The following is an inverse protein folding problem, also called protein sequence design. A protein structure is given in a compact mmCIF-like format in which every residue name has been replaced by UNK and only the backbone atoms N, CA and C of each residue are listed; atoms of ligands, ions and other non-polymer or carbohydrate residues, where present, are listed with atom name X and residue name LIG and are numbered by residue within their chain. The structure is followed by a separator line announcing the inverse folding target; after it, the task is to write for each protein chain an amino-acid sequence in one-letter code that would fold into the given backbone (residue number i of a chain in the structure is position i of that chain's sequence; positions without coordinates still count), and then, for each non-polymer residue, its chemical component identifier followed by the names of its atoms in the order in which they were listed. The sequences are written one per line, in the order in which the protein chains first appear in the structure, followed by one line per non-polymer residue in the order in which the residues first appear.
data_IF_552017868945
#
_entry.id   IF_552017868945
#
_cell.length_a   1.000
_cell.length_b   1.000
_cell.length_c   1.000
_cell.angle_alpha   90.00
_cell.angle_beta   90.00
_cell.angle_gamma   90.00
#
_symmetry.space_group_name_H-M   'P 1'
#
loop_
_entity.id
_entity.type
_entity.pdbx_description
1 polymer ?
#
# COMPACT_ATOMS: atom_id res chain seq x y z
N UNK A 1 2.94 -5.23 -21.36
CA UNK A 1 2.15 -5.29 -20.62
C UNK A 1 1.79 -3.69 -19.91
N UNK A 2 0.32 -3.28 -19.41
CA UNK A 2 -0.10 -2.65 -18.92
C UNK A 2 0.73 -2.02 -17.94
N UNK A 3 1.43 -0.50 -17.93
CA UNK A 3 1.71 -0.21 -16.46
C UNK A 3 1.17 0.02 -15.47
N UNK A 4 -0.45 -0.12 -15.82
CA UNK A 4 -1.72 0.21 -14.46
C UNK A 4 -1.90 -1.55 -14.15
N UNK A 5 -1.84 -1.23 -12.50
CA UNK A 5 -2.23 -2.41 -11.71
C UNK A 5 -4.11 -2.25 -10.90
N UNK A 6 -4.69 -2.49 -10.76
CA UNK A 6 -5.99 -2.55 -10.15
C UNK A 6 -6.13 -3.54 -9.45
N UNK A 7 -6.33 -3.46 -8.08
CA UNK A 7 -6.23 -3.93 -6.38
C UNK A 7 -7.77 -3.49 -5.90
N UNK A 8 -8.82 -4.28 -6.29
CA UNK A 8 -10.23 -3.90 -5.76
C UNK A 8 -10.61 -2.54 -6.59
N UNK A 9 -10.69 -1.79 -5.43
CA UNK A 9 -11.50 -0.32 -6.42
C UNK A 9 -9.85 0.94 -6.57
N UNK A 10 -8.84 0.04 -5.95
CA UNK A 10 -7.12 1.05 -6.00
C UNK A 10 -6.96 0.71 -7.52
N UNK A 11 -6.43 2.13 -7.78
CA UNK A 11 -5.32 1.86 -9.48
C UNK A 11 -4.36 2.46 -9.17
N UNK A 12 -3.61 1.36 -9.51
CA UNK A 12 -1.80 2.00 -9.43
C UNK A 12 -1.41 2.25 -10.93
N UNK A 13 -0.72 3.15 -11.55
CA UNK A 13 0.01 3.19 -12.40
C UNK A 13 1.58 3.37 -12.42
N UNK A 14 2.25 2.59 -12.68
CA UNK A 14 3.78 2.40 -12.59
C UNK A 14 4.60 3.41 -13.31
N UNK A 15 5.85 4.10 -13.34
CA UNK A 15 5.88 5.20 -13.39
C UNK A 15 7.60 4.73 -13.71
N UNK A 16 8.32 4.23 -12.84
CA UNK A 16 9.49 3.40 -12.78
C UNK A 16 9.46 2.36 -11.69
N UNK A 17 10.07 1.25 -12.61
CA UNK A 17 10.01 -0.63 -11.63
C UNK A 17 10.93 -0.86 -12.05
N UNK A 18 11.52 -1.96 -11.16
CA UNK A 18 12.92 -2.55 -10.78
C UNK A 18 13.44 -2.57 -11.98
N UNK A 19 13.08 -3.29 -12.98
CA UNK A 19 13.50 -3.50 -14.62
C UNK A 19 14.32 -2.09 -14.58
N UNK A 20 13.75 -0.90 -14.61
CA UNK A 20 14.13 0.02 -15.27
C UNK A 20 15.29 0.26 -14.99
N UNK A 21 15.84 0.39 -13.45
CA UNK A 21 16.61 1.05 -12.80
C UNK A 21 17.51 -0.45 -12.07
N UNK A 22 17.63 -1.18 -12.29
CA UNK A 22 18.78 -2.51 -11.81
C UNK A 22 17.87 -2.26 -10.03
N UNK A 23 16.47 -2.35 -9.62
CA UNK A 23 16.61 -2.91 -8.66
C UNK A 23 16.51 -1.80 -7.19
N UNK A 24 16.79 -0.90 -7.83
CA UNK A 24 17.06 0.48 -7.26
C UNK A 24 15.37 1.15 -6.24
N UNK A 25 14.75 1.42 -7.30
CA UNK A 25 13.38 2.24 -6.83
C UNK A 25 12.32 1.57 -7.68
N UNK A 26 11.31 2.10 -7.09
CA UNK A 26 10.00 1.80 -7.73
C UNK A 26 8.68 2.80 -7.23
N UNK A 27 8.16 3.93 -8.15
CA UNK A 27 8.03 4.75 -8.18
C UNK A 27 6.21 4.75 -8.72
N UNK A 28 5.43 4.86 -8.37
CA UNK A 28 4.06 4.68 -8.75
C UNK A 28 2.92 6.10 -8.21
N UNK A 29 1.89 6.15 -9.20
CA UNK A 29 0.89 6.62 -8.92
C UNK A 29 -0.49 6.08 -8.04
N UNK A 30 -1.02 6.23 -7.29
CA UNK A 30 -2.10 5.54 -6.62
C UNK A 30 -3.39 6.18 -6.64
N UNK A 31 -4.59 5.93 -7.20
CA UNK A 31 -5.79 6.43 -6.84
C UNK A 31 -6.63 5.43 -5.88
N UNK A 32 -6.96 6.16 -4.95
CA UNK A 32 -7.65 5.31 -3.31
C UNK A 32 -8.97 6.10 -3.70
N UNK A 33 -10.12 5.99 -3.96
CA UNK A 33 -11.53 6.04 -4.20
C UNK A 33 -11.99 6.34 -2.61
N UNK A 34 -13.22 7.14 -2.49
CA UNK A 34 -13.84 7.53 -1.50
C UNK A 34 -13.96 6.06 -0.81
N UNK A 35 -14.20 5.56 0.27
CA UNK A 35 -13.93 4.46 1.34
C UNK A 35 -13.44 3.25 0.79
N UNK A 36 -12.54 3.19 0.01
CA UNK A 36 -11.96 2.06 -0.92
C UNK A 36 -11.27 0.98 0.68
N UNK A 37 -11.62 -0.07 0.07
CA UNK A 37 -11.17 -1.35 0.70
C UNK A 37 -9.32 -1.00 0.76
N UNK A 38 -8.84 -0.98 1.95
CA UNK A 38 -7.26 -1.15 1.99
C UNK A 38 -7.09 -2.42 2.51
N UNK A 39 -4.97 -2.37 2.14
CA UNK A 39 -4.54 -3.52 3.21
C UNK A 39 -4.82 -3.27 4.39
N UNK A 40 -4.64 -3.86 5.38
CA UNK A 40 -4.31 -3.98 6.89
C UNK A 40 -3.18 -3.59 6.81
N UNK A 41 -2.71 -2.94 8.29
CA UNK A 41 -1.70 -2.49 9.03
C UNK A 41 -0.53 -3.62 8.85
N UNK A 42 0.67 -2.29 8.22
CA UNK A 42 1.77 -3.51 7.64
C UNK A 42 3.10 -3.16 7.94
N UNK A 43 4.24 -3.65 8.02
CA UNK A 43 5.26 -2.87 7.89
C UNK A 43 6.27 -3.88 6.76
N UNK A 44 7.58 -3.29 6.44
CA UNK A 44 8.92 -3.73 5.82
C UNK A 44 10.06 -3.25 6.11
N UNK A 45 10.76 -4.47 6.26
CA UNK A 45 12.07 -4.83 7.20
C UNK A 45 13.19 -3.96 6.05
N UNK A 46 12.92 -4.25 4.25
CA UNK A 46 14.32 -4.11 3.54
C UNK A 46 14.17 -3.14 2.67
N UNK A 47 12.96 -2.20 2.70
CA UNK A 47 12.97 -1.04 2.04
C UNK A 47 11.98 0.25 2.61
N UNK A 48 12.43 1.49 2.36
CA UNK A 48 11.90 2.62 2.55
C UNK A 48 10.50 2.98 1.74
N UNK A 49 9.65 3.62 2.44
CA UNK A 49 8.86 4.09 1.47
C UNK A 49 8.74 5.78 1.52
N UNK A 50 7.90 6.71 0.25
CA UNK A 50 8.02 7.96 0.48
C UNK A 50 6.82 8.38 -0.35
N UNK A 51 5.63 8.74 0.30
CA UNK A 51 4.43 9.19 -0.06
C UNK A 51 4.23 10.94 -0.20
N UNK A 52 3.43 11.22 -1.70
CA UNK A 52 3.60 12.55 -2.26
C UNK A 52 2.17 12.96 -2.45
N UNK A 53 1.25 13.49 -2.17
CA UNK A 53 0.28 13.74 -2.20
C UNK A 53 -0.55 14.41 -3.38
N UNK A 54 -0.64 14.16 -4.44
CA UNK A 54 -1.19 15.33 -5.81
C UNK A 54 -3.09 15.37 -5.70
N UNK A 55 -3.54 14.81 -4.59
CA UNK A 55 -4.83 15.39 -5.02
C UNK A 55 -5.52 15.07 -3.70
N UNK A 56 -6.73 15.51 -3.11
CA UNK A 56 -7.40 14.89 -2.05
C UNK A 56 -6.51 14.88 -1.17
N UNK A 57 -6.93 14.25 0.00
CA UNK A 57 -6.46 13.92 1.54
C UNK A 57 -6.69 12.46 1.77
N UNK A 58 -5.24 11.76 2.02
CA UNK A 58 -5.11 10.98 2.62
C UNK A 58 -4.68 10.64 3.89
N UNK A 59 -5.43 9.86 4.77
CA UNK A 59 -5.34 9.80 6.09
C UNK A 59 -3.49 8.57 6.52
N UNK A 60 -2.60 8.77 6.50
CA UNK A 60 -2.00 7.24 7.17
C UNK A 60 -1.20 7.72 8.66
N UNK A 61 -1.90 6.16 8.90
CA UNK A 61 -1.48 6.17 10.11
C UNK A 61 0.36 5.34 10.14
N UNK A 62 0.67 5.69 11.14
CA UNK A 62 2.21 6.03 11.07
C UNK A 62 2.68 5.15 12.38
N UNK A 63 3.11 4.20 12.95
CA UNK A 63 2.97 3.78 14.17
C UNK A 63 2.05 4.12 15.31
N UNK A 64 0.95 4.54 14.81
CA UNK A 64 -0.46 4.25 15.75
C UNK A 64 -0.77 6.17 15.86
N UNK A 65 0.01 7.02 14.71
CA UNK A 65 -0.30 8.34 14.42
C UNK A 65 -0.59 8.72 13.10
N UNK A 66 -1.97 9.05 13.42
CA UNK A 66 -2.22 9.55 11.92
C UNK A 66 -1.62 10.92 11.44
N UNK A 67 -1.62 10.83 9.72
CA UNK A 67 -1.01 12.39 9.28
C UNK A 67 -2.28 12.11 8.01
N UNK A 68 -2.54 13.30 7.81
CA UNK A 68 -3.47 14.10 6.94
C UNK A 68 -2.38 14.52 5.51
N UNK A 69 -2.17 13.33 4.78
CA UNK A 69 -1.66 13.80 3.28
C UNK A 69 -2.24 14.77 2.53
N UNK A 70 -2.09 15.97 2.55
CA UNK A 70 -2.76 16.82 1.14
C UNK A 70 -2.21 16.51 0.14
N UNK A 71 -2.48 17.39 -1.20
CA UNK A 71 -1.54 18.08 -2.49
C UNK A 71 -0.38 18.74 -1.68
N UNK A 72 0.93 18.32 -2.09
CA UNK A 72 1.89 18.88 -1.34
C UNK A 72 2.54 18.59 -0.50
N UNK A 73 1.82 17.63 0.42
CA UNK A 73 2.30 17.25 1.82
C UNK A 73 3.39 15.73 1.58
N UNK A 74 4.18 15.44 2.22
CA UNK A 74 4.91 14.27 1.79
C UNK A 74 5.04 13.56 3.52
N UNK A 75 5.23 12.38 3.04
CA UNK A 75 5.16 11.57 4.16
C UNK A 75 6.64 10.53 3.80
N UNK A 76 7.69 9.82 4.85
CA UNK A 76 8.04 8.96 5.16
C UNK A 76 8.26 7.99 5.77
N UNK A 77 8.16 6.80 5.40
CA UNK A 77 7.81 5.78 5.98
C UNK A 77 9.40 5.06 6.14
N UNK A 78 10.12 4.73 7.43
CA UNK A 78 11.08 3.84 7.91
C UNK A 78 10.71 2.72 7.46
N UNK A 79 11.84 1.85 7.52
CA UNK A 79 12.42 0.00 7.17
C UNK A 79 11.40 -0.13 8.76
N UNK A 80 10.33 -0.84 8.79
CA UNK A 80 9.93 -1.40 10.47
C UNK A 80 8.75 -0.73 11.15
N UNK A 81 8.41 0.36 10.53
CA UNK A 81 7.33 0.90 10.73
C UNK A 81 5.86 0.73 10.50
N UNK A 82 5.20 0.30 11.35
CA UNK A 82 3.95 0.07 11.41
C UNK A 82 2.95 1.05 10.45
N UNK A 83 2.03 0.51 9.13
CA UNK A 83 1.35 1.98 8.84
C UNK A 83 0.45 0.93 7.99
N UNK A 84 -0.58 2.16 7.62
CA UNK A 84 -1.34 1.56 7.09
C UNK A 84 -2.25 3.16 6.16
N UNK A 85 -3.09 3.11 5.22
CA UNK A 85 -3.71 4.41 4.29
C UNK A 85 -5.65 4.24 4.68
N UNK A 86 -5.83 4.94 4.96
CA UNK A 86 -7.46 5.42 4.21
C UNK A 86 -7.25 6.50 3.97
N UNK A 87 -8.71 6.29 3.08
CA UNK A 87 -9.31 7.55 2.91
C UNK A 87 -11.07 7.59 3.02
N UNK A 88 -10.97 8.78 4.35
CA UNK A 88 -12.03 9.07 5.35
C UNK A 88 -12.81 10.38 4.27
N UNK A 89 -12.49 10.60 3.17
CA UNK A 89 -12.87 11.76 2.45
C UNK A 89 -14.19 11.39 1.51
N UNK A 90 -14.17 12.68 0.79
CA UNK A 90 -15.67 12.28 -0.21
C UNK A 90 -15.24 12.41 -1.57
N UNK A 91 -13.85 12.61 -2.02
CA UNK A 91 -12.99 12.68 -3.49
C UNK A 91 -12.08 11.19 -3.28
N UNK A 92 -11.66 11.09 -4.58
CA UNK A 92 -10.66 10.25 -4.98
C UNK A 92 -9.35 11.42 -4.56
N UNK A 93 -8.36 10.16 -3.81
CA UNK A 93 -7.08 10.50 -3.89
C UNK A 93 -6.34 10.47 -4.47
N UNK A 94 -5.59 11.25 -4.64
CA UNK A 94 -4.25 10.68 -5.57
C UNK A 94 -2.77 10.79 -4.89
N UNK A 95 -1.91 10.34 -4.83
CA UNK A 95 -0.84 10.11 -4.36
C UNK A 95 0.49 9.51 -5.20
N UNK A 96 1.39 10.19 -5.11
CA UNK A 96 2.66 9.45 -5.53
C UNK A 96 3.24 8.62 -4.77
N UNK A 97 3.92 7.70 -4.83
CA UNK A 97 4.83 6.64 -3.74
C UNK A 97 6.38 6.25 -4.33
N UNK A 98 7.13 6.11 -3.48
CA UNK A 98 8.74 5.70 -4.12
C UNK A 98 8.45 4.39 -3.22
N UNK A 99 9.35 3.46 -3.77
CA UNK A 99 9.63 2.17 -2.63
C UNK A 99 11.01 2.30 -2.94
N UNK A 100 12.09 1.89 -2.03
CA UNK A 100 13.52 1.78 -2.26
C UNK A 100 14.40 1.19 -1.25
N UNK A 101 14.93 0.37 -1.55
CA UNK A 101 15.07 -0.91 -2.97
C UNK A 101 13.91 -1.24 -3.44
N UNK A 102 14.00 -1.54 -4.67
CA UNK A 102 12.74 -1.97 -5.62
C UNK A 102 12.25 -3.16 -5.29
N UNK A 103 11.90 -3.82 -3.91
CA UNK A 103 11.64 -5.10 -3.23
C UNK A 103 10.47 -5.16 -3.99
N UNK A 104 9.53 -4.41 -3.52
CA UNK A 104 8.18 -4.42 -3.86
C UNK A 104 7.87 -3.79 -4.95
N UNK A 105 7.43 -4.18 -6.45
CA UNK A 105 7.22 -3.89 -7.10
C UNK A 105 5.91 -4.39 -8.27
N UNK A 106 5.46 -4.09 -9.44
CA UNK A 106 4.55 -4.55 -10.02
C UNK A 106 3.94 -6.24 -9.89
N UNK A 107 5.29 -6.77 -9.76
CA UNK A 107 4.46 -8.31 -9.39
C UNK A 107 3.76 -8.37 -8.28
N UNK A 108 4.67 -7.78 -7.28
CA UNK A 108 3.51 -7.84 -5.50
C UNK A 108 1.79 -7.46 -5.94
N UNK A 109 1.78 -6.49 -7.00
CA UNK A 109 0.17 -5.79 -6.66
C UNK A 109 -0.37 -6.59 -7.84
N UNK A 110 0.41 -7.03 -8.87
CA UNK A 110 -0.14 -8.41 -9.56
C UNK A 110 -0.82 -9.25 -8.73
N UNK A 111 0.27 -9.89 -8.15
CA UNK A 111 -0.22 -11.36 -7.58
C UNK A 111 -1.57 -10.94 -6.42
N UNK A 112 -1.15 -9.89 -5.96
CA UNK A 112 -2.64 -9.34 -4.70
C UNK A 112 -3.65 -9.48 -5.66
N UNK A 113 -3.56 -8.53 -6.94
CA UNK A 113 -4.94 -8.12 -7.72
C UNK A 113 -5.47 -9.81 -7.64
N UNK A 114 -4.33 -10.49 -8.43
CA UNK A 114 -5.08 -11.87 -8.55
C UNK A 114 -6.14 -12.77 -7.57
N UNK A 115 -5.44 -12.60 -6.62
CA UNK A 115 -5.60 -13.19 -4.46
C UNK A 115 -7.24 -12.65 -4.69
N UNK A 116 -7.52 -11.33 -4.79
CA UNK A 116 -8.76 -10.19 -4.65
C UNK A 116 -9.66 -10.92 -5.68
N UNK A 117 -9.31 -10.93 -6.85
CA UNK A 117 -10.14 -11.32 -7.94
C UNK A 117 -10.80 -12.56 -7.82
N UNK A 118 -10.15 -13.35 -7.57
CA UNK A 118 -10.36 -14.85 -7.33
C UNK A 118 -11.35 -15.05 -5.99
N UNK A 119 -11.19 -14.07 -5.38
CA UNK A 119 -12.51 -13.89 -4.21
C UNK A 119 -13.99 -13.84 -4.65
N UNK A 120 -14.23 -13.62 -5.82
CA UNK A 120 -15.71 -13.12 -6.63
C UNK A 120 -16.40 -11.66 -5.33
N UNK A 121 -15.98 -10.89 -5.34
CA UNK A 121 -16.03 -9.86 -4.25
C UNK A 121 -16.30 -10.21 -2.64
N UNK A 122 -15.94 -11.48 -2.57
CA UNK A 122 -16.00 -11.88 -0.90
C UNK A 122 -14.45 -11.64 -0.32
N UNK A 123 -14.65 -12.10 0.70
CA UNK A 123 -13.06 -11.70 1.43
C UNK A 123 -12.34 -12.64 0.66
N UNK A 124 -10.57 -11.82 0.30
CA UNK A 124 -9.70 -12.73 0.08
C UNK A 124 -9.04 -14.03 0.52
N UNK A 125 -8.13 -14.99 -0.09
CA UNK A 125 -7.66 -15.98 0.56
C UNK A 125 -6.90 -15.86 1.29
N UNK A 126 -6.98 -15.81 2.59
CA UNK A 126 -6.41 -15.09 3.66
C UNK A 126 -4.55 -15.79 3.79
N UNK A 127 -5.15 -17.40 3.38
CA UNK A 127 -3.34 -17.91 3.21
C UNK A 127 -2.60 -17.40 1.95
N UNK A 128 -3.16 -17.21 1.05
CA UNK A 128 -2.66 -16.73 -0.68
C UNK A 128 -2.48 -15.57 -0.51
N UNK A 129 -2.66 -14.69 0.73
CA UNK A 129 -2.35 -13.15 0.21
C UNK A 129 -1.53 -13.04 1.39
N UNK A 130 -1.31 -14.02 2.60
CA UNK A 130 -0.12 -13.93 2.94
C UNK A 130 1.39 -14.57 2.55
N UNK A 131 0.95 -15.59 1.57
CA UNK A 131 2.18 -15.82 0.67
C UNK A 131 2.84 -14.70 -0.08
N UNK A 132 1.68 -14.01 -0.62
CA UNK A 132 2.45 -13.18 -1.46
C UNK A 132 3.23 -11.85 -0.54
N UNK A 133 2.60 -11.58 0.45
CA UNK A 133 3.27 -10.64 1.14
C UNK A 133 4.34 -11.29 1.49
N UNK A 134 4.31 -12.42 2.25
CA UNK A 134 5.88 -13.17 2.56
C UNK A 134 7.17 -12.71 1.71
N UNK A 135 6.81 -13.01 0.06
CA UNK A 135 7.42 -12.83 -1.01
C UNK A 135 8.21 -12.12 -1.30
N UNK A 136 7.13 -11.02 -0.96
CA UNK A 136 7.68 -9.54 -1.37
C UNK A 136 7.86 -8.60 0.04
N UNK A 137 8.44 -9.26 0.86
CA UNK A 137 8.80 -8.47 2.48
C UNK A 137 7.97 -7.68 2.64
N UNK A 138 6.08 -7.85 2.97
CA UNK A 138 5.26 -7.61 3.78
C UNK A 138 5.34 -8.26 5.08
N UNK A 139 5.01 -7.52 6.13
CA UNK A 139 4.56 -8.41 7.68
C UNK A 139 3.64 -7.75 7.50
N UNK A 140 2.29 -8.14 8.32
CA UNK A 140 1.08 -7.89 8.84
C UNK A 140 1.54 -7.54 9.85
N UNK A 141 0.79 -6.51 10.88
CA UNK A 141 1.16 -5.88 12.26
C UNK A 141 0.28 -7.27 12.42
N UNK A 142 0.64 -7.24 13.51
CA UNK A 142 -0.51 -7.96 14.93
C UNK A 142 -1.28 -6.91 15.59
N UNK A 143 -2.53 -7.62 15.40
CA UNK A 143 -4.02 -6.85 15.86
C UNK A 143 -3.70 -6.31 17.28
N UNK A 144 -3.94 -5.37 18.03
CA UNK A 144 -3.45 -4.74 19.07
C UNK A 144 -4.77 -5.53 19.85
N UNK A 145 -3.61 -6.31 21.12
CA UNK A 145 -4.43 -6.96 21.95
C UNK A 145 -5.51 -6.01 22.55
N UNK A 146 -6.80 -6.21 22.64
CA UNK A 146 -8.04 -6.11 22.92
C UNK A 146 -7.35 -5.84 24.33
N UNK A 147 -7.52 -4.84 25.03
CA UNK A 147 -7.63 -4.92 26.78
C UNK A 147 -8.55 -6.12 27.28
N UNK A 148 -8.19 -7.57 28.07
CA UNK A 148 -9.07 -7.58 28.80
C UNK A 148 -9.77 -7.07 29.61
N UNK A 149 -10.93 -7.34 29.43
CA UNK A 149 -11.68 -6.59 30.30
C UNK A 149 -11.90 -7.53 31.38
N UNK A 150 -11.18 -7.32 32.66
CA UNK A 150 -10.87 -7.36 33.91
C UNK A 150 -12.41 -6.50 34.68
#
# INVERSE_FOLDING_TARGET
MSNEVRIGSLLLKFLIDDADNNGRLTMFEMIVPERAKVPAAHYHRDFEEVWYGLGGALTVTLNGVAHKLKAGDSLFVPRGAVHRFDNFGNEDVKQLAVISPAIMGPAFFREAAEVISASAGGPPDRQKMMDVFRRHGMTVAASPLTPSST
#
